data_IF_366676267178
#
_entry.id   IF_366676267178
#
_cell.length_a   1.000
_cell.length_b   1.000
_cell.length_c   1.000
_cell.angle_alpha   90.00
_cell.angle_beta   90.00
_cell.angle_gamma   90.00
#
_symmetry.space_group_name_H-M   'P 1'
#
loop_
_entity.id
_entity.type
_entity.pdbx_description
1 polymer ?
#
# COMPACT_ATOMS: atom_id res chain seq x y z
N UNK A 1 19.99 -2.55 -22.76
CA UNK A 1 19.34 -3.05 -20.97
C UNK A 1 18.64 -2.02 -20.77
N UNK A 2 19.43 -1.29 -20.14
CA UNK A 2 18.62 -0.11 -19.01
C UNK A 2 17.55 0.71 -19.79
N UNK A 3 17.34 0.63 -21.15
CA UNK A 3 16.19 1.77 -21.57
C UNK A 3 14.95 0.34 -21.77
N UNK A 4 14.87 -0.72 -20.92
CA UNK A 4 13.44 -1.20 -20.79
C UNK A 4 12.64 -0.68 -19.72
N UNK A 5 13.67 -0.73 -18.48
CA UNK A 5 13.22 -0.07 -17.33
C UNK A 5 12.84 1.07 -16.96
N UNK A 6 11.72 1.41 -16.59
CA UNK A 6 11.28 2.68 -16.65
C UNK A 6 10.49 3.62 -17.68
N UNK A 7 9.26 4.34 -17.85
CA UNK A 7 8.53 5.03 -18.97
C UNK A 7 8.85 6.99 -18.41
N UNK A 8 9.32 7.48 -19.30
CA UNK A 8 9.24 8.35 -18.88
C UNK A 8 8.82 9.52 -20.36
N UNK A 9 7.93 10.23 -20.01
CA UNK A 9 7.50 11.08 -21.35
C UNK A 9 8.56 11.14 -22.51
N UNK A 10 10.13 11.32 -22.10
CA UNK A 10 11.44 11.65 -22.75
C UNK A 10 11.43 10.64 -23.42
N UNK A 11 11.27 9.35 -22.93
CA UNK A 11 11.82 8.16 -23.80
C UNK A 11 10.51 7.01 -24.57
N UNK A 12 9.13 8.07 -24.11
CA UNK A 12 8.09 7.02 -25.37
C UNK A 12 8.39 6.36 -26.46
N UNK A 13 8.95 7.03 -27.27
CA UNK A 13 9.47 7.23 -28.55
C UNK A 13 10.28 5.70 -28.95
N UNK A 14 11.20 5.17 -27.88
CA UNK A 14 11.89 4.45 -27.90
C UNK A 14 11.42 2.90 -27.83
N UNK A 15 11.69 2.38 -29.13
CA UNK A 15 10.93 0.80 -29.25
C UNK A 15 11.53 -0.16 -27.97
N UNK A 16 10.66 -0.83 -27.64
CA UNK A 16 11.08 -1.72 -27.03
C UNK A 16 11.05 -2.80 -26.83
N UNK A 17 11.77 -3.49 -26.65
CA UNK A 17 12.37 -5.28 -26.48
C UNK A 17 12.06 -6.25 -25.58
N UNK A 18 10.07 -6.12 -25.58
CA UNK A 18 9.49 -6.85 -24.73
C UNK A 18 8.34 -7.41 -25.09
N UNK A 19 7.55 -8.26 -24.57
CA UNK A 19 6.12 -8.78 -24.96
C UNK A 19 4.94 -8.27 -23.82
N UNK A 20 4.27 -7.29 -24.08
CA UNK A 20 3.09 -7.02 -22.96
C UNK A 20 2.36 -8.24 -23.11
N UNK A 21 2.13 -8.37 -22.11
CA UNK A 21 0.86 -9.55 -21.35
C UNK A 21 -0.18 -8.43 -20.15
N UNK A 22 -1.34 -9.10 -20.24
CA UNK A 22 -2.07 -8.73 -18.96
C UNK A 22 -2.79 -10.37 -18.51
N UNK A 23 -3.02 -10.29 -17.10
CA UNK A 23 -3.89 -11.70 -16.77
C UNK A 23 -4.93 -11.05 -16.15
N UNK A 24 -6.72 -11.17 -16.15
CA UNK A 24 -7.65 -10.87 -15.63
C UNK A 24 -8.62 -12.03 -15.49
N UNK A 25 -9.54 -11.84 -14.86
CA UNK A 25 -10.78 -12.87 -15.37
C UNK A 25 -11.26 -13.47 -16.72
N UNK A 26 -11.23 -12.29 -17.60
CA UNK A 26 -10.95 -12.67 -19.12
C UNK A 26 -9.92 -13.10 -19.82
N UNK A 27 -8.70 -13.21 -19.21
CA UNK A 27 -7.40 -14.02 -19.46
C UNK A 27 -6.59 -14.84 -18.40
N UNK A 28 -7.05 -15.25 -17.61
CA UNK A 28 -6.75 -16.09 -16.59
C UNK A 28 -5.06 -16.56 -16.35
N UNK A 29 -4.80 -16.93 -17.55
CA UNK A 29 -3.29 -17.09 -17.72
C UNK A 29 -2.68 -16.32 -18.51
N UNK A 30 -2.68 -15.02 -19.25
CA UNK A 30 -2.26 -14.03 -19.60
C UNK A 30 -2.14 -14.31 -21.00
N UNK A 31 -2.08 -15.46 -21.73
CA UNK A 31 -1.72 -16.24 -22.82
C UNK A 31 -1.87 -15.56 -24.05
N UNK A 32 -0.80 -15.11 -24.94
CA UNK A 32 -1.01 -14.75 -26.26
C UNK A 32 -2.39 -15.12 -27.12
N UNK A 33 -3.19 -14.26 -27.43
CA UNK A 33 -4.41 -14.19 -28.23
C UNK A 33 -5.72 -14.97 -27.82
N UNK A 34 -5.58 -15.30 -26.09
CA UNK A 34 -6.41 -15.75 -25.37
C UNK A 34 -7.53 -14.81 -24.51
N UNK A 35 -7.20 -13.42 -24.56
CA UNK A 35 -8.00 -13.14 -23.82
C UNK A 35 -9.59 -12.52 -24.76
N UNK A 36 -10.94 -12.73 -23.41
CA UNK A 36 -11.80 -12.44 -24.15
C UNK A 36 -12.48 -14.12 -24.98
N UNK A 37 -12.51 -15.06 -24.79
CA UNK A 37 -12.52 -15.98 -25.14
C UNK A 37 -14.17 -16.48 -24.75
N UNK A 38 -14.56 -16.41 -23.45
CA UNK A 38 -15.91 -16.77 -23.06
C UNK A 38 -16.90 -15.69 -23.48
N UNK A 39 -18.20 -16.08 -23.86
CA UNK A 39 -19.51 -15.42 -24.55
C UNK A 39 -20.50 -15.25 -23.54
N UNK A 40 -21.05 -14.19 -23.52
CA UNK A 40 -22.33 -13.36 -23.07
C UNK A 40 -23.21 -13.30 -23.42
N UNK A 41 -24.70 -13.06 -22.77
CA UNK A 41 -25.52 -12.67 -23.82
C UNK A 41 -25.68 -12.32 -25.04
N UNK A 42 -24.48 -11.15 -25.08
CA UNK A 42 -24.32 -10.40 -26.62
C UNK A 42 -23.33 -11.26 -27.08
N UNK A 43 -22.53 -12.69 -27.27
CA UNK A 43 -22.35 -13.17 -28.05
C UNK A 43 -20.52 -13.09 -27.78
N UNK A 44 -20.05 -13.87 -28.86
CA UNK A 44 -18.57 -14.09 -28.21
C UNK A 44 -18.01 -13.02 -28.14
N UNK A 45 -16.69 -13.12 -27.36
CA UNK A 45 -15.82 -12.39 -27.17
C UNK A 45 -16.44 -10.43 -26.38
N UNK A 46 -17.66 -11.05 -25.49
CA UNK A 46 -18.52 -9.67 -25.72
C UNK A 46 -18.67 -9.95 -24.04
N UNK A 47 -17.70 -9.66 -22.98
CA UNK A 47 -17.14 -9.73 -21.41
C UNK A 47 -18.12 -10.86 -20.97
N UNK A 48 -17.84 -12.20 -21.24
CA UNK A 48 -18.29 -13.55 -20.62
C UNK A 48 -17.07 -13.53 -19.46
N UNK A 49 -16.82 -12.86 -18.84
CA UNK A 49 -15.69 -13.60 -18.09
C UNK A 49 -15.46 -12.37 -17.08
N UNK A 50 -16.15 -11.15 -16.60
CA UNK A 50 -14.96 -9.97 -16.52
C UNK A 50 -14.54 -9.84 -14.94
N UNK A 51 -14.84 -10.91 -13.97
CA UNK A 51 -14.09 -10.74 -12.63
C UNK A 51 -14.25 -11.96 -12.19
N UNK A 52 -13.97 -12.15 -10.93
CA UNK A 52 -14.11 -13.30 -9.77
C UNK A 52 -15.34 -12.98 -9.07
N UNK A 53 -15.96 -14.13 -9.22
CA UNK A 53 -17.24 -14.47 -8.47
C UNK A 53 -17.04 -14.99 -7.25
N UNK A 54 -17.59 -14.69 -5.98
CA UNK A 54 -18.42 -15.53 -5.18
C UNK A 54 -16.57 -16.38 -3.95
N UNK A 55 -16.25 -15.11 -4.09
CA UNK A 55 -14.93 -15.64 -3.44
C UNK A 55 -15.40 -15.55 -1.83
N UNK A 56 -15.10 -17.40 -1.53
CA UNK A 56 -15.62 -17.52 -0.16
C UNK A 56 -15.09 -16.81 1.08
N UNK A 57 -15.85 -16.78 2.12
CA UNK A 57 -15.05 -16.52 3.79
C UNK A 57 -13.84 -17.55 3.74
N UNK A 58 -12.72 -17.40 4.28
CA UNK A 58 -11.43 -18.00 3.89
C UNK A 58 -10.57 -18.27 3.11
N UNK A 59 -11.00 -18.38 1.57
CA UNK A 59 -11.04 -18.80 0.28
C UNK A 59 -9.57 -17.71 0.48
N UNK A 60 -8.23 -18.19 -0.25
CA UNK A 60 -7.71 -17.72 -1.06
C UNK A 60 -7.45 -17.94 -2.69
N UNK A 61 -7.74 -16.47 -2.89
CA UNK A 61 -7.25 -16.97 -4.70
C UNK A 61 -5.57 -16.74 -5.46
N UNK A 62 -5.40 -17.54 -6.19
CA UNK A 62 -3.95 -16.68 -7.45
C UNK A 62 -5.03 -16.16 -8.27
N UNK A 63 -4.39 -14.39 -8.30
CA UNK A 63 -4.75 -13.57 -9.18
C UNK A 63 -3.82 -13.44 -10.30
N UNK A 64 -2.73 -13.86 -10.11
CA UNK A 64 -2.02 -14.26 -11.56
C UNK A 64 -0.73 -15.06 -11.07
N UNK A 65 -0.09 -16.01 -11.99
CA UNK A 65 0.63 -16.73 -11.98
C UNK A 65 1.95 -16.52 -13.18
N UNK A 66 2.41 -16.07 -13.30
CA UNK A 66 3.15 -15.66 -14.26
C UNK A 66 4.91 -16.20 -14.28
N UNK A 67 5.40 -16.43 -15.54
CA UNK A 67 6.54 -17.52 -15.75
C UNK A 67 7.53 -16.64 -16.38
N UNK A 68 8.67 -16.25 -15.90
CA UNK A 68 9.44 -15.14 -16.45
C UNK A 68 10.51 -15.28 -17.43
N UNK A 69 11.65 -14.71 -17.37
CA UNK A 69 11.82 -13.28 -16.67
C UNK A 69 10.66 -12.05 -17.06
N UNK A 70 10.34 -11.65 -16.07
CA UNK A 70 9.54 -10.58 -16.50
C UNK A 70 9.49 -8.96 -15.56
N UNK A 71 8.52 -8.46 -15.25
CA UNK A 71 7.87 -7.29 -14.67
C UNK A 71 6.75 -6.69 -14.66
N UNK A 72 5.81 -6.74 -13.32
CA UNK A 72 4.54 -6.19 -13.67
C UNK A 72 4.64 -4.63 -13.44
N UNK A 73 3.85 -4.33 -14.49
CA UNK A 73 4.16 -2.73 -14.49
C UNK A 73 2.80 -1.91 -14.29
N UNK A 74 1.86 -2.64 -13.86
CA UNK A 74 0.25 -1.97 -13.17
C UNK A 74 -0.56 -3.08 -12.88
N UNK A 75 -0.87 -2.39 -11.69
CA UNK A 75 -2.31 -3.68 -10.98
C UNK A 75 -3.37 -2.51 -10.95
N UNK A 76 -4.17 -2.68 -11.21
CA UNK A 76 -5.92 -2.20 -11.14
C UNK A 76 -7.19 -3.42 -10.16
N UNK A 77 -7.69 -2.73 -9.40
CA UNK A 77 -8.74 -3.50 -8.66
C UNK A 77 -10.04 -2.56 -8.13
N UNK A 78 -10.49 -3.44 -8.23
CA UNK A 78 -12.08 -3.04 -7.53
C UNK A 78 -12.40 -4.00 -6.98
N UNK A 79 -13.46 -3.86 -5.98
CA UNK A 79 -13.99 -4.93 -5.04
C UNK A 79 -15.54 -4.64 -4.97
N UNK A 80 -16.27 -4.98 -4.85
CA UNK A 80 -17.52 -4.99 -4.58
C UNK A 80 -17.67 -5.11 -3.17
N UNK A 81 -17.68 -4.21 -2.49
CA UNK A 81 -17.77 -3.79 -0.75
C UNK A 81 -19.04 -3.42 -0.38
N UNK A 82 -20.20 -3.93 -1.01
CA UNK A 82 -21.60 -3.29 -0.13
C UNK A 82 -21.40 -4.08 1.27
N UNK A 83 -20.97 -2.38 1.83
CA UNK A 83 -21.01 -3.04 3.39
C UNK A 83 -22.38 -2.14 4.09
N UNK A 84 -22.95 -3.66 5.18
CA UNK A 84 -23.42 -3.58 6.11
C UNK A 84 -22.96 -3.28 7.31
N UNK A 85 -23.31 -3.03 8.49
CA UNK A 85 -22.12 -2.47 9.83
C UNK A 85 -21.25 -3.95 10.11
N UNK A 86 -21.87 -5.18 9.55
CA UNK A 86 -20.61 -6.40 9.31
C UNK A 86 -19.68 -6.18 8.52
N UNK A 87 -20.24 -5.78 7.31
CA UNK A 87 -19.07 -5.89 6.70
C UNK A 87 -18.53 -4.39 6.19
N UNK A 88 -18.15 -3.90 6.95
CA UNK A 88 -17.50 -2.42 6.84
C UNK A 88 -16.45 -2.30 6.82
N UNK A 89 -15.33 -3.32 6.58
CA UNK A 89 -13.92 -3.40 6.62
C UNK A 89 -13.33 -3.89 5.82
N UNK A 90 -14.25 -4.35 4.62
CA UNK A 90 -13.93 -5.26 3.54
C UNK A 90 -12.17 -5.04 3.43
N UNK A 91 -11.91 -3.80 2.78
CA UNK A 91 -10.18 -2.99 2.55
C UNK A 91 -9.42 -3.75 3.36
N UNK A 92 -9.83 -3.85 5.11
CA UNK A 92 -8.73 -4.83 5.55
C UNK A 92 -8.94 -6.08 5.79
N UNK A 93 -10.20 -6.47 5.68
CA UNK A 93 -10.08 -7.89 5.65
C UNK A 93 -9.84 -8.97 4.37
N UNK A 94 -9.83 -8.20 3.44
CA UNK A 94 -8.76 -8.59 2.21
C UNK A 94 -7.31 -8.33 1.97
N UNK A 95 -6.25 -9.92 1.99
CA UNK A 95 -5.22 -9.88 2.37
C UNK A 95 -4.34 -9.69 0.98
N UNK A 96 -3.80 -9.28 0.35
CA UNK A 96 -2.96 -9.06 -0.92
C UNK A 96 -1.43 -9.53 -0.33
N UNK A 97 -1.24 -10.69 -1.14
CA UNK A 97 0.29 -11.51 -1.26
C UNK A 97 0.76 -11.71 -2.70
N UNK A 98 2.13 -11.17 -2.67
CA UNK A 98 3.05 -11.17 -3.95
C UNK A 98 4.67 -11.94 -3.46
N UNK A 99 5.12 -12.54 -4.46
CA UNK A 99 5.91 -13.81 -4.04
C UNK A 99 6.88 -13.70 -5.62
N UNK A 100 8.07 -13.21 -5.10
CA UNK A 100 9.18 -13.76 -6.46
C UNK A 100 10.25 -14.80 -6.83
N UNK A 101 10.00 -15.37 -7.43
CA UNK A 101 10.96 -16.31 -7.86
C UNK A 101 10.96 -17.91 -7.06
N UNK A 102 9.39 -18.18 -6.68
CA UNK A 102 9.56 -19.67 -5.81
C UNK A 102 10.03 -19.40 -4.89
N UNK A 103 9.84 -18.36 -4.09
CA UNK A 103 10.23 -17.66 -2.20
C UNK A 103 8.99 -18.06 -2.07
N UNK A 104 8.57 -19.06 -0.72
CA UNK A 104 7.32 -19.51 -0.19
C UNK A 104 6.89 -18.58 1.44
N UNK A 105 7.62 -17.41 1.37
CA UNK A 105 7.83 -16.29 1.90
C UNK A 105 7.30 -14.76 1.22
N UNK A 106 6.05 -14.58 1.52
CA UNK A 106 5.69 -13.07 1.04
C UNK A 106 6.15 -11.67 0.73
N UNK A 107 7.51 -11.40 -0.38
CA UNK A 107 7.84 -10.34 -0.59
C UNK A 107 6.50 -9.07 0.07
N UNK A 108 5.51 -9.12 -0.84
CA UNK A 108 4.37 -8.52 -0.36
C UNK A 108 3.57 -8.83 0.60
N UNK A 109 3.02 -8.01 1.93
CA UNK A 109 1.89 -8.43 2.74
C UNK A 109 1.35 -7.57 3.27
N UNK A 110 -0.18 -6.99 3.03
CA UNK A 110 -0.59 -5.89 3.14
C UNK A 110 -2.21 -6.20 3.22
N UNK A 111 -3.14 -5.38 4.07
CA UNK A 111 -4.66 -5.57 3.89
C UNK A 111 -4.89 -4.49 2.62
N UNK A 112 -5.51 -4.92 1.69
CA UNK A 112 -5.65 -4.64 0.05
C UNK A 112 -5.72 -3.14 0.64
N UNK A 113 -6.75 -2.65 1.29
CA UNK A 113 -6.72 -0.82 1.59
C UNK A 113 -5.75 -0.76 1.58
N UNK A 114 -5.43 -0.69 2.33
CA UNK A 114 -3.91 -0.10 3.18
C UNK A 114 -2.74 -0.36 2.37
N UNK A 115 -2.25 -1.29 1.07
CA UNK A 115 -1.54 -1.21 0.19
C UNK A 115 -1.92 0.03 -0.77
N UNK A 116 -2.80 0.21 -0.95
CA UNK A 116 -3.49 1.50 -2.28
C UNK A 116 -3.82 3.04 -1.40
N UNK A 117 -3.59 2.83 -0.12
CA UNK A 117 -3.45 4.08 0.83
C UNK A 117 -4.64 4.40 1.61
N UNK A 118 -5.54 3.42 1.31
CA UNK A 118 -6.90 3.52 1.82
C UNK A 118 -6.83 2.59 3.27
N UNK A 119 -6.74 3.08 4.65
CA UNK A 119 -5.77 2.48 5.63
C UNK A 119 -7.15 2.43 6.39
N UNK A 120 -8.15 2.88 6.69
CA UNK A 120 -9.28 2.67 7.53
C UNK A 120 -10.61 2.11 6.83
N UNK A 121 -10.57 0.94 6.42
CA UNK A 121 -11.29 0.13 5.45
C UNK A 121 -12.06 1.39 4.27
N UNK A 122 -12.09 2.44 4.78
CA UNK A 122 -12.35 3.32 3.93
C UNK A 122 -11.63 3.64 2.61
N UNK A 123 -12.15 4.17 1.59
CA UNK A 123 -12.17 4.68 0.58
C UNK A 123 -11.73 6.12 0.36
N UNK A 124 -10.62 7.05 -0.14
CA UNK A 124 -10.74 7.39 -0.25
C UNK A 124 -9.42 8.48 -1.82
N UNK A 125 -9.94 9.41 -2.30
CA UNK A 125 -9.20 9.84 -3.57
C UNK A 125 -7.45 9.61 -3.25
N UNK A 126 -6.84 8.91 -4.08
CA UNK A 126 -5.54 9.11 -4.14
C UNK A 126 -4.78 9.55 -5.70
N UNK A 127 -4.36 10.69 -5.57
CA UNK A 127 -3.55 10.79 -7.07
C UNK A 127 -1.75 11.57 -6.84
N UNK A 128 -1.38 10.35 -6.62
CA UNK A 128 0.38 10.07 -6.89
C UNK A 128 0.75 9.52 -8.17
N UNK A 129 2.15 9.12 -7.91
CA UNK A 129 2.96 8.61 -9.56
C UNK A 129 2.70 7.04 -8.90
N UNK A 130 2.82 6.75 -8.05
CA UNK A 130 2.88 5.26 -7.83
C UNK A 130 1.42 4.59 -7.03
N UNK A 131 0.77 5.44 -7.03
CA UNK A 131 -0.48 5.01 -6.35
C UNK A 131 -1.23 6.07 -7.03
N UNK A 132 -2.61 5.54 -7.26
CA UNK A 132 -3.96 6.13 -7.88
C UNK A 132 -5.43 5.31 -7.55
N UNK A 133 -6.16 6.37 -6.18
CA UNK A 133 -7.21 6.15 -5.93
C UNK A 133 -8.30 6.79 -6.83
N UNK A 134 -9.16 6.23 -7.45
CA UNK A 134 -10.36 7.36 -8.45
C UNK A 134 -11.73 6.49 -7.41
N UNK A 135 -12.52 7.64 -7.72
CA UNK A 135 -13.94 7.48 -7.24
C UNK A 135 -14.21 5.81 -7.42
N UNK A 136 -15.35 5.25 -6.26
CA UNK A 136 -15.74 3.98 -6.49
C UNK A 136 -14.93 3.09 -6.46
N UNK A 137 -13.70 2.99 -5.78
CA UNK A 137 -12.58 2.40 -5.65
C UNK A 137 -11.74 1.63 -6.39
N UNK A 138 -11.53 2.44 -7.63
CA UNK A 138 -10.26 2.30 -8.66
C UNK A 138 -9.02 2.03 -8.26
N UNK A 139 -8.56 1.29 -7.45
CA UNK A 139 -7.39 0.88 -6.66
C UNK A 139 -6.62 0.65 -8.36
N UNK A 140 -5.14 1.50 -8.18
CA UNK A 140 -3.92 1.34 -9.23
C UNK A 140 -2.90 1.23 -8.68
N UNK A 141 -2.05 0.45 -8.90
CA UNK A 141 -0.93 0.68 -8.55
C UNK A 141 0.28 0.33 -9.43
N UNK A 142 1.26 1.77 -9.87
CA UNK A 142 2.25 1.53 -10.87
C UNK A 142 3.73 1.39 -10.41
N UNK A 143 3.96 0.97 -9.16
CA UNK A 143 5.20 0.46 -9.14
C UNK A 143 5.81 -0.94 -9.79
N UNK A 144 7.00 -0.49 -10.92
CA UNK A 144 7.27 -1.49 -11.09
C UNK A 144 7.84 -2.78 -10.19
N UNK A 145 7.33 -3.85 -10.95
CA UNK A 145 8.09 -5.11 -9.85
C UNK A 145 8.60 -6.17 -10.77
N UNK A 146 10.02 -6.29 -10.38
CA UNK A 146 10.57 -7.00 -11.61
C UNK A 146 10.53 -8.54 -10.82
N UNK A 147 10.87 -9.65 -11.78
CA UNK A 147 11.07 -10.98 -11.03
C UNK A 147 12.02 -11.59 -12.38
N UNK A 148 12.86 -12.48 -12.02
CA UNK A 148 14.00 -13.63 -12.53
C UNK A 148 13.03 -14.58 -13.30
N UNK A 149 12.36 -15.40 -12.64
CA UNK A 149 11.87 -16.54 -12.83
C UNK A 149 9.97 -16.69 -13.00
N UNK A 150 9.72 -16.10 -11.61
CA UNK A 150 8.21 -16.53 -11.60
C UNK A 150 7.51 -15.12 -10.43
N UNK A 151 6.93 -14.82 -10.87
CA UNK A 151 5.74 -13.87 -9.77
C UNK A 151 4.38 -14.33 -9.63
N UNK A 152 3.67 -14.54 -8.36
CA UNK A 152 2.60 -14.87 -7.72
C UNK A 152 2.03 -13.83 -7.16
N UNK A 153 0.79 -13.97 -7.67
CA UNK A 153 0.10 -12.67 -6.54
C UNK A 153 -1.24 -13.36 -6.05
N UNK A 154 -1.68 -13.21 -5.02
CA UNK A 154 -2.89 -13.72 -4.50
C UNK A 154 -3.57 -12.32 -3.53
N UNK A 155 -4.43 -13.00 -3.46
CA UNK A 155 -5.37 -12.21 -2.28
C UNK A 155 -6.63 -13.58 -1.35
N UNK A 156 -6.35 -13.17 0.05
CA UNK A 156 -7.39 -14.24 0.61
C UNK A 156 -8.44 -13.39 0.85
N UNK A 157 -9.58 -13.88 1.12
CA UNK A 157 -10.88 -13.09 1.44
C UNK A 157 -10.96 -13.44 3.25
N UNK A 158 -10.52 -13.06 3.64
CA UNK A 158 -10.98 -12.91 5.59
C UNK A 158 -11.72 -12.30 5.92
N UNK A 159 -12.57 -11.50 5.19
CA UNK A 159 -13.86 -11.22 5.38
C UNK A 159 -14.95 -12.01 5.43
N UNK A 160 -16.36 -11.68 6.64
CA UNK A 160 -17.17 -12.90 6.98
C UNK A 160 -17.99 -13.39 5.94
N UNK A 161 -17.94 -12.38 5.20
CA UNK A 161 -18.78 -12.71 3.86
C UNK A 161 -18.14 -12.96 2.79
N UNK A 162 -18.97 -13.91 1.84
CA UNK A 162 -18.22 -14.09 0.13
C UNK A 162 -17.75 -12.76 -0.16
N UNK A 163 -17.17 -12.50 -1.57
CA UNK A 163 -17.05 -11.26 -2.24
C UNK A 163 -17.83 -11.79 -3.40
N UNK A 164 -18.59 -11.02 -3.60
CA UNK A 164 -19.73 -11.30 -5.10
C UNK A 164 -19.31 -11.34 -5.95
N UNK A 165 -18.18 -10.21 -6.15
CA UNK A 165 -17.57 -9.58 -7.82
C UNK A 165 -16.05 -9.17 -7.32
N UNK A 166 -14.91 -9.72 -7.69
CA UNK A 166 -13.95 -8.46 -8.08
C UNK A 166 -13.17 -8.97 -9.38
N UNK A 167 -13.06 -7.54 -9.52
CA UNK A 167 -12.56 -6.69 -11.00
C UNK A 167 -11.05 -6.86 -10.95
N UNK A 168 -10.33 -7.25 -11.49
CA UNK A 168 -8.63 -7.00 -11.70
C UNK A 168 -7.85 -7.30 -13.00
N UNK A 169 -7.08 -6.16 -12.98
CA UNK A 169 -5.64 -6.84 -14.56
C UNK A 169 -4.73 -6.47 -13.41
N UNK A 170 -3.61 -7.32 -13.94
CA UNK A 170 -2.63 -7.06 -13.82
C UNK A 170 -1.90 -7.35 -15.24
N UNK A 171 -0.72 -6.28 -15.69
CA UNK A 171 -0.38 -5.88 -17.09
C UNK A 171 1.00 -5.54 -16.49
N UNK A 172 1.42 -6.84 -17.15
CA UNK A 172 2.99 -7.13 -17.14
C UNK A 172 4.14 -6.97 -18.39
N UNK A 173 5.05 -7.17 -18.46
CA UNK A 173 6.22 -7.46 -19.55
C UNK A 173 6.43 -8.72 -19.39
N UNK A 174 6.85 -9.47 -20.77
CA UNK A 174 8.24 -10.32 -20.35
C UNK A 174 9.67 -10.09 -21.25
N UNK A 175 10.51 -10.17 -21.14
CA UNK A 175 11.97 -9.99 -21.37
C UNK A 175 12.75 -11.17 -22.03
N UNK A 176 13.25 -11.20 -23.17
CA UNK A 176 13.76 -12.27 -24.15
C UNK A 176 14.93 -12.63 -23.79
N UNK A 177 15.82 -11.49 -22.53
CA UNK A 177 17.06 -11.70 -22.18
C UNK A 177 16.32 -12.06 -21.00
N UNK A 178 17.57 -11.95 -19.88
CA UNK A 178 17.57 -12.19 -18.62
C UNK A 178 17.38 -10.56 -18.10
N UNK A 179 17.38 -10.58 -16.85
CA UNK A 179 17.52 -9.36 -15.99
C UNK A 179 18.66 -8.95 -15.73
N UNK A 180 18.80 -7.69 -15.69
CA UNK A 180 20.58 -7.15 -15.16
C UNK A 180 20.56 -7.81 -13.32
N UNK A 181 21.93 -8.19 -13.12
CA UNK A 181 22.44 -8.31 -11.94
C UNK A 181 21.74 -8.00 -10.64
N UNK A 182 21.65 -6.56 -10.80
CA UNK A 182 21.49 -5.15 -9.74
C UNK A 182 19.91 -4.88 -9.75
N UNK A 183 19.04 -5.29 -10.55
CA UNK A 183 17.45 -5.57 -10.15
C UNK A 183 17.17 -6.18 -9.22
N UNK A 184 16.60 -4.90 -8.11
CA UNK A 184 16.03 -5.45 -6.73
C UNK A 184 14.31 -5.92 -7.05
N UNK A 185 13.87 -6.58 -5.79
CA UNK A 185 12.51 -7.19 -5.71
C UNK A 185 11.37 -6.14 -5.43
N UNK A 186 10.72 -5.86 -5.63
CA UNK A 186 9.71 -5.15 -5.00
C UNK A 186 9.09 -5.42 -4.03
N UNK A 187 9.00 -5.20 -2.78
CA UNK A 187 8.52 -4.96 -1.03
C UNK A 187 7.36 -4.63 -0.71
N UNK A 188 6.73 -4.56 -0.07
CA UNK A 188 5.59 -4.08 0.84
C UNK A 188 5.27 -4.88 2.17
N UNK A 189 5.61 -3.81 3.02
CA UNK A 189 5.26 -4.42 4.90
C UNK A 189 3.88 -3.72 5.61
N UNK A 190 2.96 -4.54 5.91
CA UNK A 190 2.28 -3.64 6.75
C UNK A 190 2.10 -4.31 7.99
N UNK A 191 2.29 -2.85 9.03
CA UNK A 191 2.52 -3.09 10.46
C UNK A 191 1.16 -2.06 11.47
N UNK A 192 1.22 -2.59 12.54
CA UNK A 192 0.14 -1.45 13.37
C UNK A 192 0.61 -1.89 14.82
N UNK A 193 0.78 -0.83 15.39
CA UNK A 193 0.30 -1.02 17.00
C UNK A 193 -1.37 0.24 17.15
N UNK A 194 -1.80 -0.40 17.65
CA UNK A 194 -3.61 -0.11 18.38
C UNK A 194 -3.08 1.04 19.25
N UNK A 195 -1.99 1.00 19.86
CA UNK A 195 -1.94 1.90 21.09
C UNK A 195 0.02 1.88 21.75
N UNK A 196 0.03 2.82 20.70
CA UNK A 196 2.12 3.17 20.71
C UNK A 196 2.57 3.21 22.29
N UNK A 197 3.42 2.99 21.79
CA UNK A 197 4.60 2.48 23.57
C UNK A 197 4.61 3.78 23.70
N UNK A 198 5.38 4.57 25.25
CA UNK A 198 5.61 5.58 25.49
C UNK A 198 6.82 5.50 25.46
N UNK A 199 7.81 6.79 24.84
CA UNK A 199 9.27 6.90 24.93
C UNK A 199 9.88 5.59 24.24
N UNK A 200 9.00 4.90 22.68
CA UNK A 200 9.70 4.11 21.87
C UNK A 200 8.68 4.52 20.59
N UNK A 201 10.12 4.52 19.67
CA UNK A 201 9.24 4.86 18.64
C UNK A 201 8.32 3.61 17.74
N UNK A 202 7.07 4.15 17.07
CA UNK A 202 7.03 3.24 15.94
C UNK A 202 7.20 2.74 14.75
N UNK A 203 7.81 1.38 14.83
CA UNK A 203 7.91 0.71 13.70
C UNK A 203 7.74 0.10 12.48
N UNK A 204 8.09 1.13 11.31
CA UNK A 204 6.99 1.36 10.46
C UNK A 204 8.32 0.15 9.12
N UNK A 205 9.13 -0.40 9.63
CA UNK A 205 10.20 -1.19 8.71
C UNK A 205 11.47 -1.29 9.88
N UNK A 206 11.11 -3.26 9.72
CA UNK A 206 12.69 -3.55 10.63
C UNK A 206 13.06 -5.02 10.00
N UNK A 207 14.24 -5.55 10.57
CA UNK A 207 14.66 -6.78 10.21
C UNK A 207 15.02 -7.06 8.37
N UNK A 208 15.22 -5.79 7.74
CA UNK A 208 16.04 -5.63 6.28
C UNK A 208 17.06 -5.82 6.50
N UNK A 209 17.38 -6.94 5.57
CA UNK A 209 19.03 -7.39 5.33
C UNK A 209 19.36 -7.52 4.00
N UNK A 210 20.57 -7.22 3.29
CA UNK A 210 20.83 -6.87 2.29
C UNK A 210 20.76 -5.81 1.63
N UNK A 211 21.01 -5.28 0.71
CA UNK A 211 21.15 -4.35 -0.55
C UNK A 211 20.00 -3.84 -0.74
N UNK A 212 19.62 -2.32 -0.87
CA UNK A 212 18.10 -1.60 -1.37
C UNK A 212 18.10 -0.96 -1.57
N UNK A 213 16.75 0.05 -1.50
CA UNK A 213 16.31 1.37 -1.32
C UNK A 213 14.86 1.20 -0.65
N UNK A 214 14.90 2.29 -0.18
CA UNK A 214 13.01 2.29 0.30
C UNK A 214 12.81 3.68 -0.64
N UNK A 215 11.24 3.28 -0.90
CA UNK A 215 10.66 4.23 -2.11
C UNK A 215 9.28 4.81 -1.43
N UNK A 216 8.78 4.25 0.07
CA UNK A 216 7.84 5.11 0.23
C UNK A 216 7.02 4.59 1.74
N UNK A 217 6.62 5.32 2.34
CA UNK A 217 5.57 5.39 3.67
C UNK A 217 3.85 5.34 3.17
N UNK A 218 3.03 4.80 3.76
CA UNK A 218 2.02 5.00 3.87
C UNK A 218 1.36 5.05 5.07
N UNK A 219 1.23 5.99 6.13
CA UNK A 219 0.87 5.96 7.36
C UNK A 219 -1.03 6.27 7.48
N UNK A 220 -1.67 5.53 8.42
CA UNK A 220 -2.79 5.25 9.04
C UNK A 220 -2.66 5.53 10.30
N UNK A 221 -3.12 7.22 10.86
CA UNK A 221 -2.59 7.56 12.39
C UNK A 221 -4.52 7.82 12.70
N UNK A 222 -4.64 7.27 13.41
CA UNK A 222 -5.85 7.74 14.71
C UNK A 222 -5.34 8.17 15.91
N UNK A 223 -5.55 9.76 16.24
CA UNK A 223 -5.07 10.27 17.22
C UNK A 223 -5.54 10.43 18.38
N UNK A 224 -5.64 9.73 19.38
CA UNK A 224 -6.19 9.14 20.41
C UNK A 224 -6.04 10.06 21.90
N UNK A 225 -5.18 11.32 21.79
CA UNK A 225 -4.98 11.53 22.88
C UNK A 225 -5.03 13.85 21.89
N UNK A 226 -5.47 14.31 23.22
CA UNK A 226 -5.86 15.84 22.54
C UNK A 226 -4.38 16.43 22.22
N UNK A 227 -4.89 17.85 21.36
CA UNK A 227 -3.20 18.47 21.25
C UNK A 227 -2.56 17.95 20.19
N UNK A 228 -1.28 19.16 19.38
CA UNK A 228 -0.68 18.92 18.33
C UNK A 228 -0.26 17.01 18.34
N UNK A 229 0.28 16.44 17.19
CA UNK A 229 0.38 15.15 17.47
C UNK A 229 1.81 15.06 16.23
N UNK A 230 1.98 15.92 15.34
CA UNK A 230 2.77 16.49 14.45
C UNK A 230 4.18 16.15 14.67
N UNK A 231 5.00 15.86 15.39
CA UNK A 231 6.30 16.54 15.88
C UNK A 231 7.22 15.21 15.75
N UNK A 232 6.48 14.19 15.39
CA UNK A 232 7.48 12.99 15.82
C UNK A 232 8.45 12.26 14.55
N UNK A 233 9.85 12.57 14.98
CA UNK A 233 10.56 12.80 13.36
C UNK A 233 10.64 11.11 13.29
N UNK A 234 10.59 11.10 11.63
CA UNK A 234 11.10 10.22 11.06
C UNK A 234 12.32 9.80 11.15
N UNK A 235 12.65 8.57 11.20
CA UNK A 235 14.46 7.69 11.02
C UNK A 235 14.42 7.16 10.56
N UNK A 236 15.50 6.93 9.73
CA UNK A 236 16.66 5.83 8.61
C UNK A 236 17.64 5.67 9.44
N UNK A 237 17.31 4.11 10.12
CA UNK A 237 18.83 3.16 10.67
C UNK A 237 19.07 2.95 9.41
N UNK A 238 20.61 2.80 9.08
CA UNK A 238 21.18 2.75 7.56
C UNK A 238 22.40 1.96 7.92
N UNK A 239 22.91 0.39 7.52
CA UNK A 239 23.95 0.10 7.69
C UNK A 239 24.41 0.14 8.79
N UNK A 240 23.96 -0.64 9.75
CA UNK A 240 24.72 -1.09 11.33
C UNK A 240 24.29 0.25 12.29
N UNK A 241 23.55 1.26 11.55
CA UNK A 241 23.34 2.45 12.74
C UNK A 241 22.29 1.57 13.90
N UNK A 242 22.84 2.11 15.12
CA UNK A 242 22.20 1.36 16.39
C UNK A 242 21.57 2.30 16.88
N UNK A 243 22.31 3.47 17.87
CA UNK A 243 21.75 4.35 18.85
C UNK A 243 21.28 5.48 17.85
N UNK A 244 21.79 6.02 17.10
CA UNK A 244 21.13 7.39 16.20
C UNK A 244 21.43 6.50 14.65
N UNK A 245 20.03 7.31 14.41
CA UNK A 245 20.05 7.08 12.50
C UNK A 245 20.77 8.06 11.80
N UNK A 246 21.19 7.84 10.66
CA UNK A 246 21.92 7.84 9.78
C UNK A 246 21.08 9.27 9.08
N UNK A 247 19.51 9.42 8.68
CA UNK A 247 18.95 10.42 8.82
C UNK A 247 17.36 10.23 9.71
N UNK A 248 17.42 11.39 10.37
CA UNK A 248 16.73 11.78 11.11
C UNK A 248 15.82 12.98 10.77
N UNK A 249 14.51 13.08 10.49
CA UNK A 249 13.56 14.10 10.58
C UNK A 249 13.61 14.84 11.19
N UNK A 250 12.20 16.24 10.88
CA UNK A 250 12.22 17.30 11.91
C UNK A 250 10.76 17.02 12.42
N UNK A 251 9.62 16.41 11.98
CA UNK A 251 8.47 16.27 12.50
C UNK A 251 7.49 15.08 11.41
N UNK A 252 6.38 14.40 11.68
CA UNK A 252 5.41 13.58 11.29
C UNK A 252 5.19 14.80 10.24
N UNK A 253 4.19 15.82 10.47
CA UNK A 253 4.12 17.22 9.45
C UNK A 253 5.19 17.22 8.03
N UNK A 254 6.29 17.25 8.58
CA UNK A 254 8.10 17.53 7.71
C UNK A 254 7.70 16.72 6.53
N UNK A 255 7.58 15.29 7.45
CA UNK A 255 7.84 14.11 6.73
C UNK A 255 6.89 14.07 5.36
N UNK A 256 5.51 14.06 5.91
CA UNK A 256 4.49 14.34 5.14
C UNK A 256 4.26 15.58 4.05
N UNK A 257 5.03 16.47 4.28
CA UNK A 257 5.22 17.57 3.36
C UNK A 257 4.58 18.71 3.70
N UNK A 258 3.96 18.85 5.10
CA UNK A 258 3.08 19.79 6.06
C UNK A 258 4.27 21.09 6.34
N UNK A 259 3.73 21.94 6.92
CA UNK A 259 4.10 23.06 7.33
C UNK A 259 3.35 23.51 8.77
N UNK A 260 3.86 23.98 10.32
CA UNK A 260 2.69 24.39 10.75
C UNK A 260 1.32 23.57 10.98
N UNK A 261 0.99 22.37 10.51
CA UNK A 261 -0.11 22.18 10.39
C UNK A 261 -0.70 21.47 8.92
N UNK A 262 -1.43 20.67 9.06
CA UNK A 262 -2.29 20.49 7.77
C UNK A 262 -3.66 21.25 7.68
N UNK A 263 -3.94 22.35 8.51
CA UNK A 263 -4.90 23.06 8.76
C UNK A 263 -4.97 24.79 8.13
N UNK A 264 -6.12 24.96 8.10
CA UNK A 264 -6.49 26.71 7.79
C UNK A 264 -7.64 27.00 8.25
N UNK A 265 -7.46 28.36 9.27
CA UNK A 265 -8.56 29.21 9.85
C UNK A 265 -9.51 29.22 8.48
N UNK A 266 -10.65 28.92 8.33
CA UNK A 266 -11.96 29.26 7.68
C UNK A 266 -12.95 29.60 8.93
N UNK A 267 -13.67 31.07 8.44
CA UNK A 267 -14.86 31.54 9.03
C UNK A 267 -14.57 31.71 10.40
N UNK A 268 -13.27 31.44 11.11
CA UNK A 268 -12.94 31.30 12.26
C UNK A 268 -12.69 30.01 12.89
N UNK A 269 -13.11 28.85 12.28
CA UNK A 269 -12.97 27.68 12.56
C UNK A 269 -11.83 26.62 12.01
N UNK A 270 -10.99 26.07 12.59
CA UNK A 270 -9.50 25.22 11.94
C UNK A 270 -10.31 23.92 11.30
N UNK A 271 -10.04 23.90 10.28
CA UNK A 271 -10.50 23.14 8.92
C UNK A 271 -9.21 22.34 8.77
N UNK A 272 -9.14 21.35 8.62
CA UNK A 272 -8.26 19.91 7.52
C UNK A 272 -8.21 20.05 6.70
N UNK A 273 -7.26 20.07 5.92
CA UNK A 273 -7.42 20.09 4.35
C UNK A 273 -6.26 19.24 4.07
N UNK A 274 -7.20 18.31 3.37
CA UNK A 274 -6.76 17.16 2.19
C UNK A 274 -5.98 17.59 1.06
N UNK A 275 -5.07 16.91 0.47
CA UNK A 275 -4.34 16.98 -0.76
C UNK A 275 -3.60 15.96 -1.27
N UNK A 276 -3.43 15.32 -2.41
CA UNK A 276 -2.37 14.88 -3.06
C UNK A 276 -1.20 15.10 -3.88
N UNK A 277 -0.52 15.27 -4.22
CA UNK A 277 1.25 15.58 -5.04
C UNK A 277 1.53 13.78 -5.31
N UNK A 278 2.41 14.37 -6.64
CA UNK A 278 3.05 13.29 -6.80
C UNK A 278 3.35 12.36 -6.28
N UNK A 279 4.11 13.23 -5.25
CA UNK A 279 5.30 12.05 -4.33
C UNK A 279 5.16 12.19 -2.77
N UNK A 280 4.21 13.31 -2.34
CA UNK A 280 3.32 13.62 -0.83
C UNK A 280 2.26 13.46 -0.70
N UNK A 281 1.37 13.47 0.09
CA UNK A 281 0.04 13.76 0.09
C UNK A 281 -0.84 13.34 1.89
N UNK A 282 -1.92 13.71 2.06
CA UNK A 282 -2.92 13.59 3.17
C UNK A 282 -4.11 13.67 2.58
N UNK A 283 -4.26 12.38 1.72
CA UNK A 283 -5.41 12.09 1.09
C UNK A 283 -6.71 12.12 2.00
N UNK A 284 -6.61 11.53 3.19
CA UNK A 284 -8.10 11.12 4.02
C UNK A 284 -7.59 11.44 5.30
N UNK A 285 -8.79 12.38 6.12
CA UNK A 285 -9.24 12.93 6.79
C UNK A 285 -10.65 12.50 7.35
N UNK A 286 -11.06 12.20 8.46
CA UNK A 286 -12.48 12.02 9.11
C UNK A 286 -12.62 12.02 10.69
N UNK A 287 -12.94 12.67 11.85
CA UNK A 287 -13.58 12.39 12.94
C UNK A 287 -14.83 12.11 12.60
N UNK A 288 -15.52 11.73 11.67
CA UNK A 288 -17.05 11.21 11.50
C UNK A 288 -17.07 9.61 10.62
N UNK A 289 -18.04 9.04 11.21
CA UNK A 289 -18.26 7.35 10.58
C UNK A 289 -19.66 7.77 10.13
N UNK A 290 -19.87 7.70 8.77
CA UNK A 290 -21.74 7.54 8.41
C UNK A 290 -21.54 6.27 8.22
N UNK A 291 -21.02 5.01 8.20
CA UNK A 291 -20.93 4.04 7.69
C UNK A 291 -21.88 2.96 8.83
N UNK A 292 -21.10 3.00 9.94
CA UNK A 292 -21.78 2.22 11.64
C UNK A 292 -22.82 2.51 11.67
N UNK A 293 -24.30 2.53 11.37
CA UNK A 293 -25.48 2.94 11.89
C UNK A 293 -25.62 1.48 12.71
N UNK A 294 -26.31 1.77 14.68
CA UNK A 294 -26.77 0.98 15.57
C UNK A 294 -27.06 1.96 16.42
N UNK A 295 -27.23 1.48 16.99
CA UNK A 295 -28.17 1.88 18.68
C UNK A 295 -27.34 2.80 19.62
N UNK A 296 -26.01 1.69 19.37
CA UNK A 296 -24.94 1.88 20.33
C UNK A 296 -23.59 2.78 19.89
N UNK A 297 -23.94 3.62 18.50
CA UNK A 297 -23.07 3.64 18.00
C UNK A 297 -23.01 5.66 18.01
N UNK A 298 -22.08 6.07 18.15
CA UNK A 298 -22.08 7.59 18.00
C UNK A 298 -21.02 7.56 16.76
N UNK A 299 -21.87 8.31 15.71
CA UNK A 299 -21.40 9.16 14.16
C UNK A 299 -19.47 9.61 14.68
N UNK A 300 -19.45 10.03 15.54
CA UNK A 300 -18.43 10.72 15.99
C UNK A 300 -17.07 9.68 16.51
N UNK A 301 -16.10 9.60 16.12
CA UNK A 301 -15.07 9.15 15.80
C UNK A 301 -13.88 9.55 16.28
N UNK A 302 -12.66 8.91 16.56
CA UNK A 302 -11.53 9.46 17.34
C UNK A 302 -11.02 10.37 15.56
N UNK A 303 -10.04 11.20 15.75
CA UNK A 303 -9.83 11.86 14.03
C UNK A 303 -8.91 10.58 13.53
N UNK A 304 -9.22 10.53 12.28
CA UNK A 304 -8.41 9.13 11.39
C UNK A 304 -7.68 10.04 10.38
N UNK A 305 -6.49 9.68 9.98
CA UNK A 305 -5.89 10.62 9.02
C UNK A 305 -4.98 9.66 8.12
N UNK A 306 -4.64 9.67 7.25
CA UNK A 306 -4.10 8.79 5.96
C UNK A 306 -3.16 9.42 5.36
N UNK A 307 -1.64 9.43 5.59
CA UNK A 307 -0.67 10.11 4.51
C UNK A 307 0.01 9.24 3.97
N UNK A 308 0.67 9.93 2.55
CA UNK A 308 1.87 8.95 1.95
C UNK A 308 2.83 9.99 1.37
N UNK A 309 3.94 9.53 1.57
CA UNK A 309 5.53 9.59 1.26
C UNK A 309 5.98 8.78 0.22
N UNK A 310 6.14 9.48 -0.87
CA UNK A 310 7.46 8.95 -2.02
C UNK A 310 8.28 8.98 -2.01
N UNK A 311 9.43 8.16 -1.80
CA UNK A 311 10.97 8.80 -2.05
C UNK A 311 11.33 7.91 -3.37
N UNK A 312 10.90 8.53 -4.79
CA UNK A 312 11.56 8.53 -5.94
C UNK A 312 12.41 8.92 -7.02
N UNK A 313 12.48 10.55 -6.62
CA UNK A 313 13.36 10.65 -6.54
C UNK A 313 14.48 11.31 -5.45
N UNK A 314 14.26 10.85 -4.34
CA UNK A 314 15.19 10.89 -3.18
C UNK A 314 15.11 9.58 -2.45
N UNK A 315 15.28 8.31 -3.25
CA UNK A 315 15.53 7.23 -2.29
C UNK A 315 16.46 6.89 -1.68
N UNK A 316 16.26 5.74 -0.46
CA UNK A 316 16.67 5.76 0.93
C UNK A 316 17.75 4.74 0.77
N UNK A 317 18.89 4.80 0.52
CA UNK A 317 19.63 3.58 -0.05
C UNK A 317 20.46 2.89 0.81
N UNK A 318 20.47 1.70 0.74
CA UNK A 318 21.14 0.60 2.05
C UNK A 318 21.74 -0.48 1.45
N UNK A 319 23.04 -0.55 1.83
CA UNK A 319 24.21 -1.78 1.44
C UNK A 319 23.94 -3.08 2.23
N UNK A 320 23.58 -2.84 3.46
CA UNK A 320 23.68 -4.16 4.57
C UNK A 320 22.23 -4.01 5.03
N UNK A 321 21.47 -2.94 5.38
CA UNK A 321 20.65 -3.16 6.12
C UNK A 321 19.66 -2.13 6.43
N UNK A 322 18.30 -2.29 6.90
CA UNK A 322 17.68 -0.75 6.94
C UNK A 322 16.42 -1.15 8.17
N UNK A 323 16.28 -0.25 8.96
CA UNK A 323 15.37 -0.39 9.99
C UNK A 323 14.21 1.45 10.19
N UNK A 324 13.10 1.57 9.76
CA UNK A 324 12.78 2.51 9.93
C UNK A 324 11.79 2.77 10.94
N UNK A 325 11.63 4.15 11.75
CA UNK A 325 10.88 4.13 12.58
C UNK A 325 10.17 5.39 12.90
N UNK A 326 9.29 6.15 13.55
CA UNK A 326 8.61 7.27 13.64
C UNK A 326 8.29 7.24 15.15
N UNK A 327 8.54 8.24 15.57
CA UNK A 327 8.39 8.93 17.33
C UNK A 327 6.94 9.28 17.60
N UNK A 328 6.29 8.98 18.22
CA UNK A 328 5.34 9.65 18.37
C UNK A 328 5.14 11.18 19.80
N UNK A 329 5.53 12.02 19.14
CA UNK A 329 5.57 13.39 20.04
C UNK A 329 4.71 14.18 19.28
N UNK A 330 3.85 15.07 20.73
CA UNK A 330 3.05 16.18 20.39
C UNK A 330 3.68 17.29 21.30
N UNK A 331 2.75 18.53 20.35
CA UNK A 331 3.33 19.81 21.57
C UNK A 331 1.96 20.17 22.16
N UNK A 332 1.33 19.81 23.38
CA UNK A 332 0.84 20.55 24.56
C UNK A 332 0.93 21.96 25.39
N UNK A 333 0.52 22.09 26.23
CA UNK A 333 0.30 23.73 27.10
C UNK A 333 1.54 23.93 27.75
N UNK A 334 2.49 22.71 27.85
CA UNK A 334 4.25 23.26 28.31
C UNK A 334 5.08 22.43 27.86
N UNK A 335 4.70 22.42 26.37
CA UNK A 335 5.67 22.00 25.21
C UNK A 335 5.44 20.22 24.59
N UNK A 336 6.57 20.01 24.03
CA UNK A 336 6.60 18.72 23.57
C UNK A 336 6.42 17.71 24.82
N UNK A 337 5.48 16.99 24.90
CA UNK A 337 5.25 15.58 25.39
C UNK A 337 5.08 14.30 24.44
N UNK A 338 5.29 13.05 25.05
CA UNK A 338 5.08 11.58 24.35
C UNK A 338 3.78 11.45 23.97
N UNK A 339 3.17 10.91 23.26
CA UNK A 339 1.86 10.42 22.78
C UNK A 339 1.55 9.23 22.67
N UNK A 340 0.49 8.48 22.55
CA UNK A 340 0.18 7.01 22.50
C UNK A 340 -1.22 7.11 21.70
N UNK A 341 -0.75 6.76 20.19
CA UNK A 341 -1.88 6.98 19.40
C UNK A 341 -2.09 5.60 18.46
N UNK A 342 -3.02 5.08 17.97
CA UNK A 342 -2.92 4.38 17.10
C UNK A 342 -2.23 4.43 15.66
N UNK A 343 -1.44 3.79 15.32
CA UNK A 343 -0.98 3.75 14.16
C UNK A 343 -1.02 2.39 13.21
N UNK A 344 -1.33 2.52 12.09
CA UNK A 344 -0.68 1.50 10.79
C UNK A 344 -0.07 2.11 10.14
N UNK A 345 0.88 1.50 9.28
CA UNK A 345 1.80 1.66 7.91
C UNK A 345 1.75 0.75 7.08
N UNK A 346 2.34 0.82 5.81
CA UNK A 346 2.64 0.34 4.72
C UNK A 346 4.23 0.87 3.89
N UNK A 347 5.13 0.09 4.54
CA UNK A 347 6.69 -0.21 3.82
C UNK A 347 6.69 -0.58 2.86
N UNK A 348 7.31 0.53 1.70
CA UNK A 348 7.52 0.09 0.22
C UNK A 348 9.02 0.11 -0.20
N UNK A 349 9.57 -1.09 -0.35
CA UNK A 349 11.04 -0.82 -0.69
C UNK A 349 11.63 -1.79 -1.77
N UNK A 350 12.50 -1.84 -2.09
CA UNK A 350 13.14 -2.87 -3.23
C UNK A 350 14.30 -3.32 -2.28
N UNK A 351 14.82 -4.55 -2.52
CA UNK A 351 15.96 -4.99 -2.17
C UNK A 351 16.15 -6.79 -2.98
N UNK A 352 17.35 -6.91 -2.76
CA UNK A 352 17.85 -8.11 -3.30
C UNK A 352 17.24 -9.48 -2.65
N UNK A 353 17.02 -10.48 -3.09
CA UNK A 353 16.20 -11.45 -2.90
C UNK A 353 17.39 -12.66 -2.25
N UNK A 354 17.68 -13.30 -1.03
CA UNK A 354 16.50 -13.35 -0.14
C UNK A 354 16.13 -12.15 1.04
N UNK A 355 15.02 -12.50 1.05
CA UNK A 355 14.85 -11.41 2.28
C UNK A 355 14.43 -12.04 3.63
N UNK A 356 14.39 -11.60 4.62
CA UNK A 356 13.58 -11.92 5.97
C UNK A 356 12.26 -12.46 6.37
N UNK A 357 12.10 -13.53 7.30
CA UNK A 357 10.57 -13.58 7.21
C UNK A 357 9.94 -12.19 7.97
N UNK A 358 8.42 -11.64 7.33
CA UNK A 358 7.80 -10.56 8.22
C UNK A 358 7.25 -11.03 9.68
N UNK A 359 7.09 -10.28 10.38
CA UNK A 359 6.27 -10.49 11.49
C UNK A 359 5.03 -10.96 11.02
N UNK A 360 4.63 -12.22 11.96
CA UNK A 360 3.00 -12.46 11.75
C UNK A 360 2.14 -11.30 11.32
N UNK A 361 1.12 -11.01 10.36
CA UNK A 361 -0.12 -9.81 10.03
C UNK A 361 -1.14 -10.30 11.26
N UNK A 362 -1.17 -9.60 12.11
CA UNK A 362 -2.73 -9.49 12.99
C UNK A 362 -3.87 -10.21 12.38
N UNK A 363 -4.27 -10.72 13.43
CA UNK A 363 -5.79 -11.17 13.45
C UNK A 363 -6.94 -9.75 12.04
N UNK A 364 -8.01 -10.46 11.74
CA UNK A 364 -8.40 -9.21 10.94
C UNK A 364 -9.46 -8.12 12.02
N UNK A 365 -9.69 -8.75 13.20
CA UNK A 365 -10.46 -7.99 14.20
C UNK A 365 -9.04 -6.65 14.63
N UNK A 366 -8.01 -7.43 14.58
CA UNK A 366 -6.88 -6.55 15.33
C UNK A 366 -6.29 -5.17 14.21
N UNK A 367 -6.79 -5.67 12.71
CA UNK A 367 -6.59 -4.96 11.38
C UNK A 367 -7.93 -3.52 11.91
N UNK A 368 -8.93 -3.81 12.25
CA UNK A 368 -10.16 -2.82 11.99
C UNK A 368 -10.10 -1.51 12.57
N UNK A 369 -10.09 -0.56 12.26
CA UNK A 369 -9.93 0.45 12.85
C UNK A 369 -10.75 0.92 14.17
N UNK A 370 -10.25 1.91 14.59
CA UNK A 370 -11.54 2.09 15.87
C UNK A 370 -12.23 2.82 15.45
#
# INVERSE_FOLDING_TARGET
MYNEFGGTLSNLALAKHRKSRAINAENPKGEKGKGGMAASHLGPSRKGSPCLNDIASGQTVTLAEIEGPGAINHIWITVDAKTTDADCFVLRDLVLRMYWDDEDEPSVESPLGDFFCCGFGRECNVNSMPIAVVPSRGLNCYFQMPFRKKARITLENQHVNPIPAFFYQVDYCLYDEGLPEDIAYFHAQWRREKITQLQKDYVILDNVKGKGHYVGTYMALTTLERYWWGEGEVKFYIDGDEEYPTICGTGTEDYFGGSWSFAKQVDGKTVEQNYCTPYLGYPYYSSHDELIHNFYHNDDVMPMRGFYRWHIQDPICFDEDLKVTIQQIGVGYRGLFERQDDVASVAYWYQAEPHNSFPELPGKEDRWPR
#
